data_IF_690915507406
#
_entry.id   IF_690915507406
#
_cell.length_a   1.000
_cell.length_b   1.000
_cell.length_c   1.000
_cell.angle_alpha   90.00
_cell.angle_beta   90.00
_cell.angle_gamma   90.00
#
_symmetry.space_group_name_H-M   'P 1'
#
loop_
_entity.id
_entity.type
_entity.pdbx_description
1 polymer ?
#
# COMPACT_ATOMS: atom_id res chain seq x y z
N UNK A 1 0.59 25.76 -29.26
CA UNK A 1 0.89 23.41 -29.38
C UNK A 1 0.01 22.87 -28.05
N UNK A 2 -0.24 22.25 -28.27
CA UNK A 2 -1.34 21.01 -27.55
C UNK A 2 0.03 20.17 -26.81
N UNK A 3 0.31 20.36 -25.39
CA UNK A 3 0.99 19.17 -25.17
C UNK A 3 0.08 17.99 -24.59
N UNK A 4 0.24 16.55 -25.75
CA UNK A 4 -0.45 15.70 -25.41
C UNK A 4 -0.08 15.03 -24.14
N UNK A 5 -0.60 14.92 -22.75
CA UNK A 5 -0.84 14.27 -21.49
C UNK A 5 -0.42 12.90 -21.71
N UNK A 6 1.18 12.64 -22.20
CA UNK A 6 1.49 11.09 -21.88
C UNK A 6 0.90 10.52 -20.15
N UNK A 7 0.04 9.73 -20.51
CA UNK A 7 -0.64 8.60 -19.97
C UNK A 7 0.80 7.31 -20.00
N UNK A 8 1.28 7.38 -18.93
CA UNK A 8 2.76 6.38 -18.60
C UNK A 8 2.23 5.41 -18.98
N UNK A 9 2.19 4.82 -20.12
CA UNK A 9 2.40 3.39 -20.47
C UNK A 9 3.10 2.25 -19.52
N UNK A 10 2.79 1.40 -19.05
CA UNK A 10 3.37 0.70 -18.05
C UNK A 10 4.70 -0.08 -18.63
N UNK A 11 6.05 0.16 -18.31
CA UNK A 11 6.96 -0.59 -18.63
C UNK A 11 6.71 -2.15 -19.23
N UNK A 12 7.48 -2.37 -19.77
CA UNK A 12 7.48 -4.25 -20.38
C UNK A 12 7.92 -4.88 -19.38
N UNK A 13 8.64 -4.35 -18.43
CA UNK A 13 9.00 -5.20 -16.72
C UNK A 13 7.74 -5.17 -16.18
N UNK A 14 7.09 -3.90 -16.01
CA UNK A 14 5.72 -4.24 -14.54
C UNK A 14 4.63 -4.83 -15.36
N UNK A 15 4.15 -4.74 -16.94
CA UNK A 15 3.20 -5.59 -17.57
C UNK A 15 3.59 -7.17 -17.21
N UNK A 16 4.76 -7.75 -17.22
CA UNK A 16 5.55 -9.15 -17.07
C UNK A 16 4.94 -9.13 -15.45
N UNK A 17 5.53 -8.64 -14.75
CA UNK A 17 5.23 -9.08 -13.32
C UNK A 17 3.43 -8.81 -12.81
N UNK A 18 2.57 -7.91 -13.52
CA UNK A 18 1.78 -7.86 -13.15
C UNK A 18 1.23 -9.04 -14.06
N UNK A 19 1.08 -9.62 -14.84
CA UNK A 19 0.93 -11.02 -15.58
C UNK A 19 1.10 -12.13 -14.77
N UNK A 20 2.53 -12.30 -14.12
CA UNK A 20 2.80 -13.22 -13.35
C UNK A 20 1.96 -13.54 -12.32
N UNK A 21 2.00 -12.22 -11.32
CA UNK A 21 1.32 -12.46 -10.29
C UNK A 21 -0.09 -12.68 -10.36
N UNK A 22 -0.55 -12.50 -11.56
CA UNK A 22 -1.91 -12.89 -11.71
C UNK A 22 -1.60 -14.26 -11.47
N UNK A 23 -1.45 -15.26 -12.27
CA UNK A 23 -0.89 -16.40 -12.96
C UNK A 23 -0.83 -17.39 -11.22
N UNK A 24 0.48 -16.97 -10.62
CA UNK A 24 0.46 -17.07 -9.38
C UNK A 24 -0.09 -16.79 -8.21
N UNK A 25 -0.96 -15.60 -7.86
CA UNK A 25 -2.00 -15.28 -6.98
C UNK A 25 -3.73 -16.01 -7.21
N UNK A 26 -3.86 -16.03 -8.25
CA UNK A 26 -4.63 -17.17 -8.71
C UNK A 26 -4.75 -18.67 -8.73
N UNK A 27 -3.58 -19.35 -8.57
CA UNK A 27 -3.16 -20.54 -8.54
C UNK A 27 -3.36 -21.46 -9.70
N UNK A 28 -3.16 -20.53 -11.13
CA UNK A 28 -3.17 -20.80 -11.89
C UNK A 28 -1.53 -21.56 -12.67
N UNK A 29 -0.58 -21.06 -11.73
CA UNK A 29 0.21 -21.95 -11.82
C UNK A 29 0.70 -22.26 -9.91
N UNK A 30 0.44 -23.45 -9.83
CA UNK A 30 0.64 -24.24 -8.28
C UNK A 30 2.00 -24.09 -7.98
N UNK A 31 2.03 -24.07 -6.29
CA UNK A 31 2.92 -23.46 -6.04
C UNK A 31 3.69 -25.37 -5.86
N UNK A 32 5.07 -25.20 -5.83
CA UNK A 32 6.16 -26.09 -6.40
C UNK A 32 6.36 -26.52 -7.75
N UNK A 33 5.53 -25.65 -8.76
CA UNK A 33 5.71 -25.94 -9.95
C UNK A 33 6.82 -25.43 -10.55
N UNK A 34 7.51 -25.90 -11.65
CA UNK A 34 8.81 -24.65 -12.16
C UNK A 34 8.02 -24.00 -13.31
N UNK A 35 8.32 -22.57 -13.43
CA UNK A 35 8.50 -21.66 -14.07
C UNK A 35 9.24 -21.64 -15.33
N UNK A 36 8.56 -21.99 -16.61
CA UNK A 36 9.77 -22.23 -18.26
C UNK A 36 10.76 -21.22 -17.83
N UNK A 37 12.27 -21.65 -18.79
CA UNK A 37 13.24 -21.07 -18.86
C UNK A 37 13.12 -19.71 -19.33
N UNK A 38 14.02 -18.49 -19.00
CA UNK A 38 13.94 -17.20 -18.91
C UNK A 38 13.72 -17.21 -20.79
N UNK A 39 14.41 -17.97 -21.36
CA UNK A 39 14.55 -17.58 -22.62
C UNK A 39 13.26 -17.94 -23.50
N UNK A 40 12.13 -18.90 -22.80
CA UNK A 40 10.91 -19.43 -22.75
C UNK A 40 9.99 -18.73 -22.64
N UNK A 41 9.84 -17.79 -21.66
CA UNK A 41 9.49 -16.89 -21.22
C UNK A 41 10.02 -15.27 -21.58
N UNK A 42 10.46 -14.87 -22.17
CA UNK A 42 10.94 -14.13 -23.35
C UNK A 42 10.37 -13.70 -24.53
N UNK A 43 10.17 -15.22 -24.94
CA UNK A 43 9.88 -15.68 -26.57
C UNK A 43 8.54 -15.18 -26.43
N UNK A 44 7.92 -16.14 -25.73
CA UNK A 44 5.92 -16.30 -25.18
C UNK A 44 5.51 -14.61 -25.00
N UNK A 45 6.75 -13.67 -23.95
CA UNK A 45 6.03 -12.47 -23.90
C UNK A 45 6.42 -11.80 -24.79
N UNK A 46 7.21 -11.89 -25.73
CA UNK A 46 7.32 -10.76 -26.86
C UNK A 46 8.44 -9.58 -26.32
N UNK A 47 9.62 -9.71 -25.05
CA UNK A 47 10.57 -9.32 -24.76
C UNK A 47 11.39 -9.51 -24.49
N UNK A 48 12.84 -8.62 -23.83
CA UNK A 48 13.89 -8.73 -23.78
C UNK A 48 14.24 -10.07 -22.25
N UNK A 49 15.21 -10.88 -23.03
CA UNK A 49 15.28 -11.77 -21.23
C UNK A 49 16.28 -11.44 -20.25
N UNK A 50 16.83 -9.78 -20.53
CA UNK A 50 16.79 -8.92 -19.14
C UNK A 50 15.64 -8.86 -18.34
N UNK A 51 14.79 -8.25 -19.37
CA UNK A 51 13.45 -7.49 -19.02
C UNK A 51 12.74 -8.68 -17.73
N UNK A 52 12.84 -9.60 -19.01
CA UNK A 52 12.44 -11.18 -17.72
C UNK A 52 12.99 -11.14 -16.60
N UNK A 53 14.06 -11.01 -16.66
CA UNK A 53 15.51 -12.03 -15.51
C UNK A 53 14.90 -10.95 -14.47
N UNK A 54 15.31 -9.59 -14.60
CA UNK A 54 14.49 -8.58 -14.08
C UNK A 54 13.21 -8.61 -12.98
N UNK A 55 12.06 -8.86 -13.77
CA UNK A 55 10.95 -9.56 -13.74
C UNK A 55 11.11 -10.70 -11.89
N UNK A 56 11.63 -11.57 -12.46
CA UNK A 56 11.32 -12.54 -11.84
C UNK A 56 12.63 -12.32 -10.18
N UNK A 57 13.50 -11.89 -10.65
CA UNK A 57 14.10 -11.21 -9.15
C UNK A 57 13.50 -10.41 -8.43
N UNK A 58 12.14 -9.50 -8.83
CA UNK A 58 11.25 -8.62 -8.28
C UNK A 58 10.54 -9.84 -8.01
N UNK A 59 9.79 -10.72 -8.41
CA UNK A 59 8.80 -11.83 -7.89
C UNK A 59 9.53 -12.47 -6.90
N UNK A 60 10.52 -12.69 -6.81
CA UNK A 60 11.23 -13.79 -5.86
C UNK A 60 11.36 -12.82 -4.54
N UNK A 61 11.49 -11.19 -4.73
CA UNK A 61 11.82 -10.50 -3.66
C UNK A 61 10.73 -10.63 -3.01
N UNK A 62 9.37 -10.10 -3.96
CA UNK A 62 8.21 -10.58 -3.19
C UNK A 62 7.72 -11.97 -2.50
N UNK A 63 8.74 -12.67 -2.41
CA UNK A 63 8.46 -14.24 -2.23
C UNK A 63 7.54 -15.09 -2.99
N UNK A 64 6.98 -14.59 -4.17
CA UNK A 64 6.44 -15.14 -4.91
C UNK A 64 6.97 -16.46 -5.40
N UNK A 65 8.01 -16.64 -5.72
CA UNK A 65 8.81 -17.59 -6.49
C UNK A 65 10.49 -18.00 -5.64
N UNK A 66 11.19 -18.69 -5.93
CA UNK A 66 12.61 -18.72 -5.53
C UNK A 66 13.56 -19.65 -6.70
N UNK A 67 14.88 -19.64 -6.62
CA UNK A 67 15.42 -20.23 -7.58
C UNK A 67 16.05 -21.37 -6.94
N UNK A 68 15.96 -22.59 -7.46
CA UNK A 68 16.06 -23.69 -7.09
C UNK A 68 17.76 -24.03 -8.16
N UNK A 69 18.98 -24.57 -7.35
CA UNK A 69 19.93 -24.53 -8.00
C UNK A 69 19.77 -25.38 -9.45
N UNK A 70 20.31 -25.25 -10.48
CA UNK A 70 20.28 -26.33 -11.71
C UNK A 70 18.91 -26.58 -12.32
N UNK A 71 18.04 -26.16 -11.38
CA UNK A 71 16.68 -26.69 -11.87
C UNK A 71 15.64 -24.93 -12.33
N UNK A 72 16.10 -23.77 -12.15
CA UNK A 72 15.89 -22.71 -11.80
C UNK A 72 14.68 -22.05 -11.29
N UNK A 73 13.49 -21.40 -11.72
CA UNK A 73 12.59 -20.82 -10.80
C UNK A 73 11.40 -22.03 -10.59
N UNK A 74 11.09 -21.11 -9.36
CA UNK A 74 10.27 -22.43 -8.64
C UNK A 74 8.95 -21.33 -8.20
N UNK A 75 7.88 -21.69 -8.26
CA UNK A 75 6.43 -21.16 -7.43
C UNK A 75 6.70 -21.16 -6.18
N UNK A 76 6.87 -20.30 -5.16
CA UNK A 76 6.71 -20.58 -3.28
C UNK A 76 5.05 -20.17 -3.31
N UNK A 77 5.18 -21.13 -2.19
CA UNK A 77 3.72 -20.94 -1.20
C UNK A 77 3.30 -19.67 -0.35
N UNK A 78 2.70 -18.78 -1.24
CA UNK A 78 2.89 -17.52 -1.12
C UNK A 78 2.52 -17.15 0.61
N UNK A 79 1.89 -17.92 0.95
CA UNK A 79 1.10 -17.98 2.41
C UNK A 79 2.13 -18.27 3.41
N UNK A 80 2.92 -18.57 2.97
CA UNK A 80 4.43 -19.28 4.08
C UNK A 80 5.71 -18.37 3.45
N UNK A 81 5.89 -18.07 2.51
CA UNK A 81 7.08 -17.00 1.88
C UNK A 81 7.24 -16.31 1.68
N UNK A 82 5.68 -15.59 1.68
CA UNK A 82 5.61 -14.30 0.54
C UNK A 82 6.06 -12.71 1.64
N UNK A 83 6.60 -11.79 0.92
CA UNK A 83 6.97 -11.04 2.23
C UNK A 83 6.31 -9.59 1.52
N UNK A 84 6.55 -8.24 2.64
CA UNK A 84 5.62 -7.20 2.79
C UNK A 84 5.64 -6.43 1.45
N UNK A 85 6.37 -6.47 0.22
CA UNK A 85 6.14 -5.82 -1.18
C UNK A 85 4.80 -6.55 -1.79
N UNK A 86 4.35 -8.16 -1.05
CA UNK A 86 3.28 -8.54 -1.89
C UNK A 86 2.20 -7.91 -1.49
N UNK A 87 2.20 -7.42 -0.45
CA UNK A 87 0.27 -6.80 0.11
C UNK A 87 -0.44 -6.01 -0.90
N UNK A 88 0.03 -5.23 -1.77
CA UNK A 88 -0.45 -4.69 -2.90
C UNK A 88 -1.42 -5.28 -3.71
N UNK A 89 -0.34 -6.31 -4.00
CA UNK A 89 -0.73 -6.96 -5.58
C UNK A 89 -1.82 -8.45 -4.63
N UNK A 90 -1.50 -9.19 -3.58
CA UNK A 90 -1.94 -9.81 -2.99
C UNK A 90 -3.75 -9.23 -2.30
N UNK A 91 -3.82 -7.44 -2.30
CA UNK A 91 -4.96 -7.33 -1.86
C UNK A 91 -5.82 -6.83 -3.47
N UNK A 92 -5.47 -6.55 -4.77
CA UNK A 92 -5.53 -6.49 -5.89
C UNK A 92 -6.20 -7.74 -6.42
N UNK A 93 -5.67 -8.91 -6.52
CA UNK A 93 -5.78 -10.66 -6.99
C UNK A 93 -7.04 -11.00 -5.79
N UNK A 94 -7.26 -10.57 -4.82
CA UNK A 94 -7.71 -10.69 -3.46
C UNK A 94 -9.43 -11.07 -3.88
N UNK A 95 -10.50 -12.02 -3.56
CA UNK A 95 -11.49 -12.02 -3.82
C UNK A 95 -12.21 -11.23 -2.27
N UNK A 96 -13.36 -10.38 -2.92
CA UNK A 96 -14.12 -9.64 -2.04
C UNK A 96 -13.94 -9.88 -0.95
N UNK A 97 -14.32 -11.30 -0.36
CA UNK A 97 -14.29 -11.54 1.34
C UNK A 97 -12.89 -11.50 1.40
N UNK A 98 -12.29 -12.06 1.59
CA UNK A 98 -10.68 -12.13 1.02
C UNK A 98 -10.04 -10.74 1.58
N UNK A 99 -10.16 -9.88 0.81
CA UNK A 99 -9.69 -8.58 0.85
C UNK A 99 -10.36 -7.66 1.85
N UNK A 100 -11.41 -8.27 2.08
CA UNK A 100 -12.18 -7.35 3.31
C UNK A 100 -11.55 -8.07 4.77
N UNK A 101 -10.83 -9.35 5.28
CA UNK A 101 -10.10 -9.81 5.75
C UNK A 101 -8.54 -9.27 6.03
N UNK A 102 -7.99 -9.14 4.89
CA UNK A 102 -6.69 -8.13 4.57
C UNK A 102 -6.86 -6.94 5.05
N UNK A 103 -7.77 -5.75 4.83
CA UNK A 103 -7.95 -4.64 5.10
C UNK A 103 -8.14 -4.80 6.59
N UNK A 104 -9.17 -5.75 7.71
CA UNK A 104 -9.25 -5.84 8.86
C UNK A 104 -7.96 -5.61 9.74
N UNK A 105 -6.95 -6.80 8.90
CA UNK A 105 -6.14 -7.67 9.75
C UNK A 105 -4.87 -5.99 9.71
N UNK A 106 -5.15 -5.36 8.18
CA UNK A 106 -3.87 -4.24 7.99
C UNK A 106 -4.26 -3.10 9.10
N UNK A 107 -5.80 -3.07 9.28
CA UNK A 107 -6.36 -2.01 10.41
C UNK A 107 -6.08 -2.39 11.64
N UNK A 108 -5.99 -3.50 12.30
CA UNK A 108 -5.34 -3.74 13.51
C UNK A 108 -3.78 -3.32 13.80
N UNK A 109 -3.24 -3.94 12.62
CA UNK A 109 -1.61 -3.54 12.62
C UNK A 109 -1.50 -2.21 12.63
N UNK A 110 -2.39 -1.42 12.07
CA UNK A 110 -2.43 0.07 11.95
C UNK A 110 -2.41 0.61 13.13
N UNK A 111 -3.27 0.40 13.72
CA UNK A 111 -4.18 0.43 15.19
C UNK A 111 -2.79 0.28 15.75
N UNK A 112 -2.32 -0.60 16.11
CA UNK A 112 -1.37 -1.28 17.07
C UNK A 112 -0.19 -0.80 17.29
N UNK A 113 0.34 -0.02 15.11
CA UNK A 113 1.60 0.67 15.61
C UNK A 113 1.15 2.18 15.53
N UNK A 114 0.21 2.54 15.46
CA UNK A 114 -0.04 4.02 16.11
C UNK A 114 -0.26 4.76 16.95
N UNK A 115 -1.02 3.70 18.19
CA UNK A 115 -1.37 3.84 19.76
C UNK A 115 0.08 3.78 19.96
N UNK A 116 0.73 2.36 19.82
CA UNK A 116 1.61 2.33 20.68
C UNK A 116 3.08 3.58 20.41
N UNK A 117 3.20 3.97 19.22
CA UNK A 117 4.14 5.03 18.71
C UNK A 117 3.81 6.46 19.72
N UNK A 118 2.20 6.82 19.47
CA UNK A 118 1.86 8.24 20.27
C UNK A 118 2.26 7.65 21.87
N UNK A 119 2.33 6.53 22.60
CA UNK A 119 2.14 6.12 24.05
C UNK A 119 3.24 6.53 24.18
N UNK A 120 4.50 6.16 23.56
CA UNK A 120 6.17 6.07 23.59
C UNK A 120 6.62 7.26 23.31
N UNK A 121 5.80 8.25 22.60
CA UNK A 121 5.53 10.04 22.28
C UNK A 121 5.68 10.60 23.86
N UNK A 122 4.52 10.15 24.57
CA UNK A 122 3.79 10.34 25.38
C UNK A 122 5.03 10.08 26.69
N UNK A 123 5.49 8.95 26.52
CA UNK A 123 6.07 8.41 27.89
C UNK A 123 7.64 9.33 27.99
N UNK A 124 7.72 9.48 26.67
CA UNK A 124 9.55 9.75 26.23
C UNK A 124 9.36 11.74 27.00
N UNK A 125 8.65 12.21 27.76
CA UNK A 125 8.21 13.19 27.85
C UNK A 125 8.88 14.14 28.97
N UNK A 126 10.09 14.42 28.72
CA UNK A 126 10.75 15.75 29.52
C UNK A 126 9.65 16.88 29.11
N UNK A 127 10.03 17.90 30.29
CA UNK A 127 9.21 19.14 30.85
C UNK A 127 9.88 19.94 29.55
N UNK A 128 10.86 20.06 28.84
CA UNK A 128 11.23 20.64 27.68
C UNK A 128 10.72 20.60 26.65
N UNK A 129 9.86 18.91 26.53
CA UNK A 129 9.51 19.04 24.94
C UNK A 129 7.46 20.15 24.54
N UNK A 130 7.36 20.63 25.65
CA UNK A 130 5.54 20.87 25.40
C UNK A 130 5.93 22.71 24.65
N UNK A 131 6.43 23.28 24.02
CA UNK A 131 6.62 24.33 23.44
C UNK A 131 7.26 24.20 22.11
N UNK A 132 8.55 23.23 21.92
CA UNK A 132 9.03 23.27 20.53
C UNK A 132 9.26 21.64 19.92
N UNK A 133 8.19 20.98 20.40
CA UNK A 133 8.49 19.44 19.97
C UNK A 133 8.73 19.68 18.35
N UNK A 134 9.57 18.86 17.33
CA UNK A 134 9.78 18.54 16.44
C UNK A 134 8.73 17.72 15.68
N UNK A 135 7.88 16.88 16.45
CA UNK A 135 6.60 16.42 16.34
C UNK A 135 5.32 17.44 15.77
N UNK A 136 5.17 18.06 16.78
CA UNK A 136 4.21 19.34 16.72
C UNK A 136 4.44 20.07 15.35
N UNK A 137 5.54 20.36 15.58
CA UNK A 137 6.09 21.32 14.13
C UNK A 137 5.98 20.80 12.88
N UNK A 138 6.07 19.59 12.94
CA UNK A 138 6.21 18.43 11.67
C UNK A 138 4.70 18.60 11.44
N UNK A 139 3.30 18.18 12.41
CA UNK A 139 2.18 18.00 12.10
C UNK A 139 1.88 19.49 11.83
N UNK A 140 1.72 20.46 12.02
CA UNK A 140 1.58 21.57 11.99
C UNK A 140 2.18 22.16 10.38
N UNK A 141 3.45 21.54 9.65
CA UNK A 141 3.26 21.94 8.21
C UNK A 141 2.79 21.05 7.81
N UNK A 142 2.70 19.99 7.90
CA UNK A 142 1.72 18.97 7.15
C UNK A 142 0.43 19.69 7.06
N UNK A 143 -0.14 19.55 8.10
CA UNK A 143 -1.53 20.24 8.12
C UNK A 143 -2.09 21.59 7.39
N UNK A 144 -0.91 22.45 7.66
CA UNK A 144 -0.66 23.86 6.88
C UNK A 144 -0.90 23.49 5.50
N UNK A 145 0.03 22.58 4.76
CA UNK A 145 0.17 22.08 3.22
C UNK A 145 -1.21 21.15 2.73
N UNK A 146 -1.91 20.59 3.59
CA UNK A 146 -3.16 19.37 3.16
C UNK A 146 -4.89 20.75 2.98
N UNK A 147 -4.80 22.18 4.16
CA UNK A 147 -5.02 22.92 3.61
C UNK A 147 -5.24 23.62 2.58
N UNK A 148 -4.08 24.04 2.20
CA UNK A 148 -3.62 24.97 0.88
C UNK A 148 -4.20 23.56 -0.25
N UNK A 149 -4.38 22.08 -0.43
CA UNK A 149 -4.49 21.47 -1.62
C UNK A 149 -6.11 21.03 -0.92
N UNK A 150 -6.76 21.42 -0.48
CA UNK A 150 -8.56 21.12 -0.08
C UNK A 150 -9.37 22.63 -0.79
N UNK A 151 -9.53 22.05 -2.21
CA UNK A 151 -10.46 23.05 -3.11
C UNK A 151 -11.44 22.25 -2.86
N UNK A 152 -12.46 23.76 -3.94
CA UNK A 152 -14.10 23.07 -4.22
C UNK A 152 -14.38 21.71 -4.69
N UNK A 153 -13.26 21.55 -6.10
CA UNK A 153 -12.92 20.55 -7.09
C UNK A 153 -12.02 20.19 -6.92
N UNK A 154 -11.43 19.04 -6.41
CA UNK A 154 -10.63 18.21 -6.36
C UNK A 154 -9.94 17.42 -7.60
N UNK A 155 -8.89 17.59 -8.61
CA UNK A 155 -8.60 17.19 -9.72
C UNK A 155 -7.64 16.02 -9.03
N UNK A 156 -7.70 15.00 -9.72
CA UNK A 156 -6.81 13.77 -9.27
C UNK A 156 -5.07 13.97 -8.93
N UNK A 157 -4.53 14.92 -9.02
CA UNK A 157 -2.98 15.50 -9.00
C UNK A 157 -3.24 16.08 -7.60
N UNK A 158 -4.27 16.52 -7.24
CA UNK A 158 -4.68 17.11 -5.23
C UNK A 158 -4.88 16.08 -4.82
N UNK A 159 -5.95 15.09 -5.21
CA UNK A 159 -5.89 13.81 -4.15
C UNK A 159 -4.99 13.08 -4.14
N UNK A 160 -3.69 12.51 -5.05
CA UNK A 160 -2.61 12.09 -4.72
C UNK A 160 -1.60 12.94 -4.31
N UNK A 161 -1.36 14.49 -4.08
CA UNK A 161 -1.07 14.75 -3.00
C UNK A 161 -1.68 14.88 -1.46
N UNK A 162 -3.22 15.14 -1.61
CA UNK A 162 -3.45 14.77 -0.19
C UNK A 162 -3.50 13.53 0.50
N UNK A 163 -3.55 12.31 -0.52
CA UNK A 163 -3.16 10.74 -0.06
C UNK A 163 -1.50 10.84 0.72
N UNK A 164 -0.88 11.20 -0.20
CA UNK A 164 0.48 11.51 0.29
C UNK A 164 1.09 12.26 1.79
N UNK A 165 -0.01 13.42 1.94
CA UNK A 165 0.06 14.28 3.44
C UNK A 165 -0.76 13.37 4.55
N UNK A 166 -1.59 12.76 3.83
CA UNK A 166 -2.36 12.06 5.14
C UNK A 166 -1.37 11.02 5.36
N UNK A 167 -0.92 10.17 4.31
CA UNK A 167 0.63 9.00 5.10
C UNK A 167 1.39 9.91 5.38
N UNK A 168 2.40 10.94 5.17
CA UNK A 168 3.28 11.66 5.94
C UNK A 168 2.85 12.12 7.41
N UNK A 169 1.69 12.53 8.11
CA UNK A 169 0.72 12.73 8.94
C UNK A 169 1.13 11.65 9.89
N UNK A 170 0.63 10.17 9.63
CA UNK A 170 0.42 9.16 10.36
C UNK A 170 2.14 8.82 10.99
N UNK A 171 2.63 9.30 9.37
CA UNK A 171 4.38 8.67 9.73
C UNK A 171 4.58 9.21 10.56
N UNK A 172 4.20 10.58 10.65
CA UNK A 172 5.73 11.64 11.67
C UNK A 172 5.12 11.16 13.19
N UNK A 173 3.77 10.83 13.57
CA UNK A 173 3.82 10.08 14.82
C UNK A 173 4.28 8.82 15.10
N UNK A 174 4.64 7.96 13.95
CA UNK A 174 5.08 6.78 14.47
C UNK A 174 6.87 6.78 14.50
N UNK A 175 7.81 8.19 13.78
CA UNK A 175 8.79 8.39 13.73
C UNK A 175 8.89 9.16 15.02
N UNK A 176 7.93 9.88 15.16
CA UNK A 176 8.22 10.44 16.86
C UNK A 176 8.42 9.33 18.61
N UNK A 177 7.63 8.31 17.87
CA UNK A 177 7.33 6.85 19.08
C UNK A 177 9.01 6.27 19.04
N UNK A 178 9.79 6.71 18.09
CA UNK A 178 11.33 5.75 17.92
C UNK A 178 11.39 4.57 17.73
N UNK A 179 10.33 4.02 17.39
CA UNK A 179 10.25 2.42 17.27
C UNK A 179 11.08 2.18 15.47
N UNK A 180 12.21 2.12 14.97
CA UNK A 180 12.41 2.17 13.43
C UNK A 180 11.96 1.03 13.16
N UNK A 181 10.99 -0.37 13.96
CA UNK A 181 10.77 -1.42 13.17
C UNK A 181 9.38 -0.85 12.54
N UNK A 182 8.51 -0.30 13.47
CA UNK A 182 6.99 0.28 12.97
C UNK A 182 7.34 1.08 12.19
N UNK A 183 8.42 2.06 11.77
CA UNK A 183 8.37 2.82 10.72
C UNK A 183 8.91 2.01 9.21
N UNK A 184 9.61 1.07 9.55
CA UNK A 184 9.79 0.35 8.18
C UNK A 184 8.35 -0.57 8.12
N UNK A 185 8.22 -0.97 8.45
CA UNK A 185 6.32 -1.86 8.82
C UNK A 185 5.34 -0.88 8.39
N UNK A 186 4.88 0.42 8.65
CA UNK A 186 4.26 1.46 7.98
C UNK A 186 4.78 1.71 6.53
N UNK A 187 6.06 2.08 5.88
CA UNK A 187 6.37 1.94 4.85
C UNK A 187 6.02 1.42 3.96
N UNK A 188 6.40 0.00 4.48
CA UNK A 188 6.26 -1.50 3.42
C UNK A 188 4.67 -1.10 2.68
N UNK A 189 3.74 -0.67 3.74
CA UNK A 189 2.59 -0.59 3.03
C UNK A 189 2.04 0.28 2.10
N UNK A 190 3.29 1.37 2.15
CA UNK A 190 2.47 2.76 1.69
C UNK A 190 1.97 2.95 0.12
N UNK A 191 2.58 1.68 -0.91
CA UNK A 191 1.58 1.52 -1.84
C UNK A 191 0.28 1.04 -1.77
N UNK A 192 -0.26 0.32 -0.82
CA UNK A 192 -1.30 -0.23 -0.60
C UNK A 192 -2.14 0.61 -0.01
N UNK A 193 -1.56 1.34 1.16
CA UNK A 193 -2.16 2.50 1.62
C UNK A 193 -2.45 3.65 0.46
N UNK A 194 -1.57 4.09 -0.35
CA UNK A 194 -1.85 5.02 -1.08
C UNK A 194 -3.15 5.09 -2.13
N UNK A 195 -2.88 3.49 -2.84
CA UNK A 195 -4.20 3.21 -3.51
C UNK A 195 -5.52 3.06 -3.19
N UNK A 196 -5.61 2.80 -1.91
CA UNK A 196 -7.13 2.50 -1.16
C UNK A 196 -7.13 4.02 -1.09
N UNK A 197 -6.21 5.00 -0.12
CA UNK A 197 -6.94 6.29 0.24
C UNK A 197 -6.85 7.06 -1.06
N UNK A 198 -6.44 6.89 -2.16
CA UNK A 198 -6.78 7.86 -3.16
C UNK A 198 -8.32 7.03 -4.13
N UNK A 199 -8.62 5.90 -3.68
CA UNK A 199 -9.95 5.32 -4.41
C UNK A 199 -11.19 5.99 -3.32
N UNK A 200 -10.87 5.63 -2.25
CA UNK A 200 -11.57 6.62 -0.77
C UNK A 200 -11.89 7.75 -1.23
N UNK A 201 -10.90 8.59 -1.59
CA UNK A 201 -11.29 10.34 -1.75
C UNK A 201 -11.60 10.75 -2.78
N UNK A 202 -11.81 10.05 -3.96
CA UNK A 202 -12.06 10.48 -5.36
C UNK A 202 -13.42 9.94 -4.84
N UNK A 203 -14.33 8.95 -4.53
CA UNK A 203 -15.27 8.50 -4.06
C UNK A 203 -15.94 9.66 -2.95
N UNK A 204 -15.31 10.15 -1.96
CA UNK A 204 -16.11 10.67 -0.91
C UNK A 204 -15.29 12.01 -0.55
N UNK A 205 -15.27 12.93 -1.45
CA UNK A 205 -14.27 13.73 -1.66
C UNK A 205 -14.42 14.78 -0.11
N UNK A 206 -15.99 15.01 0.29
CA UNK A 206 -16.20 15.34 1.65
C UNK A 206 -15.79 14.90 3.11
N UNK A 207 -15.10 13.86 2.47
CA UNK A 207 -14.35 13.04 3.74
C UNK A 207 -12.90 13.58 4.41
N UNK A 208 -12.51 14.12 3.13
CA UNK A 208 -11.40 14.95 3.61
C UNK A 208 -11.30 15.62 3.75
N UNK A 209 -12.49 17.10 4.32
CA UNK A 209 -12.33 17.90 5.34
C UNK A 209 -12.47 17.77 6.83
N UNK A 210 -13.64 16.69 7.01
CA UNK A 210 -13.40 15.81 8.06
C UNK A 210 -12.35 15.01 8.61
N UNK A 211 -11.61 14.79 7.97
CA UNK A 211 -10.14 14.11 8.13
C UNK A 211 -9.28 15.21 8.67
N UNK A 212 -9.29 15.88 7.82
CA UNK A 212 -8.26 17.34 7.87
C UNK A 212 -8.49 18.05 9.64
N UNK A 213 -9.99 18.12 9.75
CA UNK A 213 -10.43 18.61 10.91
C UNK A 213 -10.27 17.53 12.33
N UNK A 214 -10.39 16.54 11.98
CA UNK A 214 -9.75 15.14 13.06
C UNK A 214 -8.30 15.52 13.38
N UNK A 215 -7.49 15.69 12.85
CA UNK A 215 -6.34 16.13 12.49
C UNK A 215 -5.68 17.50 13.61
N UNK A 216 -6.17 18.56 12.85
CA UNK A 216 -6.29 19.38 13.43
C UNK A 216 -6.66 19.44 15.40
N UNK A 217 -7.47 18.79 15.29
CA UNK A 217 -7.96 18.53 16.72
C UNK A 217 -7.19 17.86 17.54
N UNK A 218 -6.84 16.42 16.67
CA UNK A 218 -5.48 15.85 17.09
C UNK A 218 -4.38 16.34 17.58
N UNK A 219 -4.04 17.02 17.11
CA UNK A 219 -2.85 18.30 17.40
C UNK A 219 -2.98 19.03 18.58
N UNK A 220 -3.89 19.57 18.66
CA UNK A 220 -3.35 20.47 19.49
C UNK A 220 -4.09 19.60 20.78
N UNK A 221 -4.36 18.37 20.86
CA UNK A 221 -4.63 17.22 21.89
C UNK A 221 -2.99 16.84 22.37
N UNK A 222 -2.69 16.59 21.43
CA UNK A 222 -0.88 16.46 21.44
C UNK A 222 0.18 17.67 22.14
N UNK A 223 -0.30 18.57 21.55
CA UNK A 223 -0.02 19.95 22.10
C UNK A 223 0.01 20.45 23.16
N UNK A 224 -1.46 20.30 23.95
CA UNK A 224 -1.46 20.52 25.16
C UNK A 224 -1.66 19.84 25.81
N UNK A 225 -1.18 18.54 25.36
CA UNK A 225 -0.25 16.93 26.33
C UNK A 225 -1.89 16.88 26.91
N UNK A 226 -3.09 16.33 26.19
CA UNK A 226 -4.38 15.80 27.01
C UNK A 226 -4.12 14.45 26.08
N UNK A 227 -3.34 13.50 26.94
CA UNK A 227 -3.16 12.30 26.58
C UNK A 227 -4.43 11.30 25.95
N UNK A 228 -5.20 11.44 26.86
CA UNK A 228 -6.85 10.65 27.03
C UNK A 228 -7.63 10.58 25.69
N UNK A 229 -7.61 12.20 25.38
CA UNK A 229 -8.48 12.81 24.56
C UNK A 229 -7.67 12.72 23.10
N UNK A 230 -6.55 12.54 23.06
CA UNK A 230 -5.47 12.23 21.53
C UNK A 230 -5.66 10.68 21.76
N UNK A 231 -5.57 10.34 22.63
CA UNK A 231 -5.90 8.89 22.44
C UNK A 231 -7.08 7.88 21.60
N UNK A 232 -7.82 8.78 22.67
CA UNK A 232 -9.83 8.31 21.82
C UNK A 232 -10.04 8.80 20.75
N UNK A 233 -9.15 10.04 20.02
CA UNK A 233 -9.27 10.63 18.93
C UNK A 233 -8.79 9.82 17.87
N UNK A 234 -7.49 9.69 18.45
CA UNK A 234 -6.63 8.36 17.04
C UNK A 234 -7.46 7.47 16.98
N UNK A 235 -7.80 6.35 17.92
CA UNK A 235 -9.04 5.78 17.58
C UNK A 235 -9.66 5.69 16.92
N UNK A 236 -10.58 6.50 17.26
CA UNK A 236 -11.75 7.33 16.40
C UNK A 236 -11.65 7.11 14.94
N UNK A 237 -10.27 8.20 15.11
CA UNK A 237 -9.97 8.74 13.45
C UNK A 237 -9.42 7.03 12.67
N UNK A 238 -8.64 6.46 13.16
CA UNK A 238 -8.81 4.83 12.44
C UNK A 238 -9.61 4.22 12.43
N UNK A 239 -10.86 4.11 13.20
CA UNK A 239 -11.98 3.16 12.87
C UNK A 239 -12.89 4.02 12.05
N UNK A 240 -12.89 5.11 11.98
CA UNK A 240 -13.62 5.88 10.93
C UNK A 240 -13.23 6.28 9.62
N UNK A 241 -11.68 5.66 9.56
CA UNK A 241 -10.97 5.83 8.52
C UNK A 241 -11.61 4.77 7.42
N UNK A 242 -12.51 4.56 7.33
CA UNK A 242 -13.75 3.73 6.34
C UNK A 242 -13.33 3.19 5.36
N UNK A 243 -12.18 3.94 5.17
CA UNK A 243 -11.62 3.70 3.64
C UNK A 243 -10.79 2.24 3.35
N UNK A 244 -10.68 1.84 4.46
CA UNK A 244 -9.98 0.55 4.78
C UNK A 244 -11.68 -0.45 4.70
N UNK A 245 -12.84 -0.12 4.77
CA UNK A 245 -14.03 -0.76 4.81
C UNK A 245 -15.52 -0.62 3.65
N UNK A 246 -14.24 0.07 2.20
CA UNK A 246 -15.26 0.42 1.58
C UNK A 246 -16.05 -1.41 0.66
N UNK A 247 -17.18 -1.39 1.21
CA UNK A 247 -17.95 -2.23 0.97
C UNK A 247 -17.62 -2.94 -0.89
N UNK A 248 -16.88 -3.82 -0.84
CA UNK A 248 -16.94 -4.40 -2.43
C UNK A 248 -17.54 -4.28 -3.10
N UNK A 249 -18.31 -2.79 -2.99
CA UNK A 249 -19.66 -2.80 -4.36
C UNK A 249 -18.43 -2.21 -5.90
N UNK A 250 -18.51 -3.79 -6.86
CA UNK A 250 -18.42 -3.28 -7.72
C UNK A 250 -16.64 -3.55 -8.82
N UNK A 251 -15.96 -4.59 -7.76
CA UNK A 251 -15.17 -4.90 -8.20
C UNK A 251 -15.15 -6.09 -10.16
N UNK A 252 -14.82 -5.35 -10.99
CA UNK A 252 -15.11 -5.69 -12.15
C UNK A 252 -13.68 -6.81 -12.01
N UNK A 253 -13.56 -7.86 -11.53
CA UNK A 253 -12.80 -9.05 -12.00
C UNK A 253 -11.54 -8.61 -13.22
N UNK A 254 -10.77 -7.87 -13.38
CA UNK A 254 -9.50 -7.21 -14.25
C UNK A 254 -9.94 -8.85 -15.42
N UNK A 255 -9.85 -8.66 -16.56
CA UNK A 255 -10.53 -9.59 -18.08
C UNK A 255 -9.33 -10.29 -17.39
N UNK A 256 -10.65 -12.20 -17.38
CA UNK A 256 -9.95 -13.18 -17.41
C UNK A 256 -9.27 -13.46 -18.65
N UNK A 257 -7.72 -13.40 -18.75
CA UNK A 257 -7.43 -14.21 -20.41
C UNK A 257 -7.56 -15.47 -20.52
N UNK A 258 -8.32 -15.41 -21.09
CA UNK A 258 -9.37 -16.52 -21.82
C UNK A 258 -8.18 -17.68 -21.56
N UNK A 259 -8.98 -18.48 -20.96
CA UNK A 259 -7.91 -19.91 -20.86
C UNK A 259 -7.32 -20.65 -21.76
N UNK A 260 -7.49 -20.72 -23.24
CA UNK A 260 -6.87 -20.90 -24.35
C UNK A 260 -5.61 -20.40 -24.03
N UNK A 261 -4.86 -19.34 -23.60
CA UNK A 261 -4.05 -18.75 -23.48
C UNK A 261 -2.92 -19.59 -22.58
N UNK A 262 -3.43 -20.13 -21.42
CA UNK A 262 -2.76 -21.56 -20.69
C UNK A 262 -2.74 -22.62 -21.21
N UNK A 263 -3.50 -23.21 -22.21
CA UNK A 263 -3.35 -24.21 -22.89
C UNK A 263 -2.31 -24.46 -23.74
N UNK A 264 -1.47 -23.52 -24.13
CA UNK A 264 -0.78 -22.50 -24.93
C UNK A 264 1.02 -23.34 -24.30
N UNK A 265 0.28 -22.84 -22.82
CA UNK A 265 1.66 -22.82 -22.13
C UNK A 265 1.76 -23.92 -21.48
N UNK A 266 0.92 -25.26 -21.48
CA UNK A 266 1.00 -26.33 -20.50
C UNK A 266 0.96 -27.28 -21.66
N UNK A 267 0.66 -27.72 -22.80
CA UNK A 267 0.40 -28.28 -23.80
C UNK A 267 2.01 -28.52 -24.69
N UNK A 268 2.95 -27.48 -24.67
CA UNK A 268 4.27 -27.96 -24.78
C UNK A 268 5.29 -28.28 -23.96
N UNK A 269 4.70 -28.17 -22.94
CA UNK A 269 5.96 -28.89 -21.26
C UNK A 269 6.63 -30.50 -21.79
#
# INVERSE_FOLDING_TARGET
MKKKKRTTAKSNKERFIEQMETLLLMHLILPGELLPPERELAQQMGVSRPVIHEGLLELGARGLISIRPRHGWIVNNFTEEGALPLLSSLYRFSAPQSAARIDADLEEVRRMILTKSLMQYFATDTVQKQTNSPLIEKLHKIHREEHKNIGAHLRPAEIRRLTELDFLFYRAIIEAGGNTIFLLLFNSARELYHQKLEQFFTENTESIRTAAALKSRLIAYITENKRNEAFALLEKMISTNAYIHTEAVGRESPPIMREQHYEELSSKA
#
